data_IF_581332759486
#
_entry.id   IF_581332759486
#
_cell.length_a   1.000
_cell.length_b   1.000
_cell.length_c   1.000
_cell.angle_alpha   90.00
_cell.angle_beta   90.00
_cell.angle_gamma   90.00
#
_symmetry.space_group_name_H-M   'P 1'
#
loop_
_entity.id
_entity.type
_entity.pdbx_description
1 polymer ?
#
# COMPACT_ATOMS: atom_id res chain seq x y z
N UNK A 1 -26.35 18.42 -9.71
CA UNK A 1 -25.55 17.73 -9.02
C UNK A 1 -23.94 17.95 -9.36
N UNK A 2 -23.33 18.18 -8.35
CA UNK A 2 -22.10 18.69 -8.53
C UNK A 2 -21.01 17.44 -8.38
N UNK A 3 -20.15 17.29 -9.65
CA UNK A 3 -19.49 15.96 -9.09
C UNK A 3 -17.97 16.16 -8.51
N UNK A 4 -18.15 16.18 -7.28
CA UNK A 4 -16.81 15.85 -6.04
C UNK A 4 -15.93 15.50 -7.05
N UNK A 5 -14.50 16.42 -6.97
CA UNK A 5 -13.58 16.23 -7.65
C UNK A 5 -13.07 15.21 -6.70
N UNK A 6 -12.67 13.50 -7.19
CA UNK A 6 -12.15 12.59 -6.48
C UNK A 6 -10.71 13.11 -6.54
N UNK A 7 -10.36 13.37 -5.01
CA UNK A 7 -8.78 13.64 -5.14
C UNK A 7 -7.92 12.72 -4.86
N UNK A 8 -7.33 11.56 -5.77
CA UNK A 8 -6.48 10.78 -5.68
C UNK A 8 -5.45 10.77 -4.62
N UNK A 9 -5.15 9.91 -3.89
CA UNK A 9 -4.41 9.95 -2.98
C UNK A 9 -2.80 9.23 -4.04
N UNK A 10 -2.81 8.52 -5.03
CA UNK A 10 -1.84 7.52 -5.75
C UNK A 10 -1.86 9.02 -6.55
N UNK A 11 -0.31 8.54 -6.79
CA UNK A 11 0.40 9.35 -8.21
C UNK A 11 0.57 9.35 -9.33
N UNK A 12 1.23 7.49 -8.88
CA UNK A 12 1.55 6.54 -10.39
C UNK A 12 0.63 5.74 -10.61
N UNK A 13 -0.42 4.87 -9.74
CA UNK A 13 -1.03 3.84 -10.40
C UNK A 13 -2.68 4.06 -9.88
N UNK A 14 -2.72 5.07 -10.66
CA UNK A 14 -4.14 5.84 -10.09
C UNK A 14 -5.54 4.88 -10.74
N UNK A 15 -6.76 5.06 -9.59
CA UNK A 15 -7.95 4.74 -10.12
C UNK A 15 -8.32 5.19 -11.65
N UNK A 16 -7.67 6.48 -12.20
CA UNK A 16 -8.01 6.36 -13.20
C UNK A 16 -8.02 5.68 -14.53
N UNK A 17 -7.20 4.42 -14.48
CA UNK A 17 -6.78 3.60 -14.62
C UNK A 17 -7.93 2.15 -14.56
N UNK A 18 -9.11 2.22 -14.37
CA UNK A 18 -10.45 1.70 -13.56
C UNK A 18 -11.01 0.63 -14.87
N UNK A 19 -10.22 0.83 -16.23
CA UNK A 19 -10.58 0.04 -17.47
C UNK A 19 -9.51 -0.29 -18.51
N UNK A 20 -8.32 -0.31 -17.85
CA UNK A 20 -7.19 -0.17 -18.85
C UNK A 20 -6.28 -1.38 -18.06
N UNK A 21 -7.02 -2.79 -18.12
CA UNK A 21 -6.58 -3.83 -18.27
C UNK A 21 -5.24 -4.18 -19.13
N UNK A 22 -4.68 -3.09 -20.04
CA UNK A 22 -3.41 -3.69 -20.99
C UNK A 22 -2.07 -3.29 -20.23
N UNK A 23 -1.22 -4.03 -20.16
CA UNK A 23 -0.19 -4.61 -19.81
C UNK A 23 0.70 -3.57 -20.60
N UNK A 24 0.32 -3.03 -21.71
CA UNK A 24 0.84 -1.87 -22.32
C UNK A 24 1.27 -0.31 -21.37
N UNK A 25 0.09 0.09 -20.78
CA UNK A 25 0.09 1.30 -20.33
C UNK A 25 0.91 0.66 -18.73
N UNK A 26 0.16 -0.31 -18.12
CA UNK A 26 1.46 -0.76 -16.85
C UNK A 26 2.90 -0.92 -17.20
N UNK A 27 3.17 -1.02 -18.38
CA UNK A 27 4.73 -1.31 -18.91
C UNK A 27 4.99 0.07 -19.15
N UNK A 28 4.43 1.17 -19.65
CA UNK A 28 4.25 2.42 -19.89
C UNK A 28 5.15 3.68 -18.58
N UNK A 29 4.33 3.02 -17.86
CA UNK A 29 4.30 3.78 -16.11
C UNK A 29 5.42 3.50 -15.44
N UNK A 30 5.43 2.11 -15.09
CA UNK A 30 6.37 1.13 -14.27
C UNK A 30 7.72 1.51 -14.33
N UNK A 31 8.09 1.50 -15.41
CA UNK A 31 9.98 1.94 -15.58
C UNK A 31 9.84 3.39 -15.09
N UNK A 32 8.90 4.39 -15.43
CA UNK A 32 9.54 5.57 -15.04
C UNK A 32 9.00 5.78 -13.15
N UNK A 33 8.08 4.85 -12.42
CA UNK A 33 8.53 5.11 -11.05
C UNK A 33 9.50 4.40 -10.51
N UNK A 34 10.13 3.03 -11.03
CA UNK A 34 11.73 2.66 -10.34
C UNK A 34 12.24 3.73 -10.52
N UNK A 35 12.37 3.99 -11.75
CA UNK A 35 13.31 5.76 -12.25
C UNK A 35 13.34 6.78 -10.51
N UNK A 36 11.61 7.15 -10.11
CA UNK A 36 11.41 8.01 -9.66
C UNK A 36 11.98 6.98 -8.55
N UNK A 37 11.48 5.61 -7.71
CA UNK A 37 12.18 5.31 -6.16
C UNK A 37 13.53 5.06 -6.50
N UNK A 38 14.03 5.35 -7.34
CA UNK A 38 15.95 4.54 -7.27
C UNK A 38 16.38 6.54 -7.04
N UNK A 39 15.56 7.60 -7.59
CA UNK A 39 15.86 8.96 -6.99
C UNK A 39 15.91 9.04 -5.76
N UNK A 40 14.81 8.99 -5.28
CA UNK A 40 14.35 9.16 -3.73
C UNK A 40 14.66 8.07 -2.86
N UNK A 41 15.62 7.00 -2.83
CA UNK A 41 15.56 5.68 -2.34
C UNK A 41 16.54 6.52 -0.84
N UNK A 42 17.65 7.64 -1.22
CA UNK A 42 18.38 8.03 -0.47
C UNK A 42 17.76 9.22 0.67
N UNK A 43 16.85 9.57 0.62
CA UNK A 43 15.68 10.47 1.00
C UNK A 43 14.61 9.65 1.61
N UNK A 44 14.05 8.36 1.57
CA UNK A 44 13.87 7.65 2.36
C UNK A 44 13.59 7.51 3.83
N UNK A 45 12.37 7.81 4.67
CA UNK A 45 12.66 7.49 6.07
C UNK A 45 13.13 6.03 6.46
N UNK A 46 13.71 5.85 7.55
CA UNK A 46 14.40 4.71 8.15
C UNK A 46 13.57 3.41 8.03
N UNK A 47 14.13 2.28 7.01
CA UNK A 47 12.87 1.17 7.06
C UNK A 47 12.27 1.32 5.50
N UNK A 48 11.94 2.53 5.15
CA UNK A 48 10.79 2.47 4.25
C UNK A 48 11.54 2.04 2.76
N UNK A 49 13.05 2.28 3.00
CA UNK A 49 13.53 1.14 1.40
C UNK A 49 13.27 -0.36 1.24
N UNK A 50 12.80 -1.09 2.37
CA UNK A 50 12.90 -2.37 2.79
C UNK A 50 10.78 -2.80 1.94
N UNK A 51 10.47 -1.83 2.39
CA UNK A 51 8.90 -1.78 1.44
C UNK A 51 8.84 -2.03 -0.09
N UNK A 52 9.77 -1.65 -0.62
CA UNK A 52 10.32 -1.29 -1.96
C UNK A 52 10.67 -3.41 -2.65
N UNK A 53 11.23 -4.17 -1.58
CA UNK A 53 11.62 -5.45 -1.95
C UNK A 53 10.01 -6.40 -0.92
N UNK A 54 9.38 -5.67 -0.91
CA UNK A 54 8.03 -6.31 -0.97
C UNK A 54 7.10 -6.49 -1.96
N UNK A 55 6.72 -7.55 -2.33
CA UNK A 55 5.47 -7.73 -3.24
C UNK A 55 3.97 -8.00 -3.18
N UNK A 56 3.35 -6.89 -2.40
CA UNK A 56 2.27 -6.52 -1.64
C UNK A 56 1.02 -6.50 -2.91
N UNK A 57 1.26 -7.10 -4.27
CA UNK A 57 0.51 -7.33 -5.28
C UNK A 57 -0.25 -8.59 -4.89
N UNK A 58 -1.79 -8.41 -4.82
CA UNK A 58 -2.84 -9.59 -4.24
C UNK A 58 -2.88 -10.22 -2.65
N UNK A 59 -1.71 -8.93 -1.99
CA UNK A 59 -1.71 -8.70 -0.57
C UNK A 59 -3.59 -8.42 0.38
N UNK A 60 -3.56 -10.11 0.78
CA UNK A 60 -4.45 -9.70 1.85
C UNK A 60 -4.64 -9.35 3.28
N UNK A 61 -5.21 -8.89 3.61
CA UNK A 61 -5.32 -7.91 5.12
C UNK A 61 -5.47 -8.92 5.88
N UNK A 62 -5.03 -9.52 7.17
CA UNK A 62 -5.48 -10.32 8.17
C UNK A 62 -5.85 -9.79 9.47
N UNK A 63 -5.19 -8.51 9.95
CA UNK A 63 -5.63 -7.81 10.81
C UNK A 63 -4.89 -6.46 10.59
N UNK A 64 -5.27 -5.64 11.17
CA UNK A 64 -4.91 -4.06 11.51
C UNK A 64 -5.42 -3.38 12.56
N UNK A 65 -4.11 -2.22 12.95
CA UNK A 65 -4.69 -1.45 13.73
C UNK A 65 -4.91 -0.04 13.60
N UNK A 66 -5.22 0.97 13.93
CA UNK A 66 -4.73 2.41 13.61
C UNK A 66 -4.65 2.87 15.35
N UNK A 67 -3.90 3.17 16.06
CA UNK A 67 -4.17 3.37 17.36
C UNK A 67 -2.52 4.45 17.68
N UNK A 68 -2.89 5.82 18.05
CA UNK A 68 -2.03 6.72 18.80
C UNK A 68 -1.19 7.26 17.52
N UNK A 69 -1.13 7.27 16.21
CA UNK A 69 0.15 7.33 15.41
C UNK A 69 0.76 6.15 15.21
N UNK A 70 0.30 5.05 15.64
CA UNK A 70 1.14 3.95 15.23
C UNK A 70 -0.02 3.14 14.18
N UNK A 71 0.48 3.17 12.76
CA UNK A 71 -0.47 1.65 12.21
C UNK A 71 0.16 0.75 11.83
N UNK A 72 -0.45 -0.36 12.63
CA UNK A 72 0.22 -2.18 11.80
C UNK A 72 -1.24 -2.60 11.51
N UNK A 73 -0.54 -3.60 10.59
CA UNK A 73 -1.20 -4.57 10.17
C UNK A 73 -0.19 -5.79 9.12
N UNK A 74 -1.15 -6.93 9.18
CA UNK A 74 -0.45 -8.16 9.14
C UNK A 74 -1.44 -8.56 7.63
N UNK A 75 0.02 -8.56 6.79
CA UNK A 75 -0.67 -8.98 5.47
C UNK A 75 -0.30 -10.59 4.55
N UNK A 76 -1.54 -11.10 4.28
CA UNK A 76 -0.76 -11.83 3.65
C UNK A 76 -0.21 -11.68 2.19
N UNK A 77 0.95 -12.66 1.99
CA UNK A 77 1.62 -12.23 0.52
C UNK A 77 1.89 -12.91 0.08
N UNK A 78 2.30 -13.40 -1.53
CA UNK A 78 2.92 -14.28 -2.17
C UNK A 78 2.01 -15.38 -2.55
N UNK A 79 2.73 -16.26 -3.45
CA UNK A 79 2.09 -17.08 -4.36
C UNK A 79 2.14 -18.42 -3.99
N UNK A 80 1.62 -19.29 -4.86
CA UNK A 80 2.00 -21.04 -5.11
C UNK A 80 3.62 -21.12 -5.82
N UNK A 81 3.64 -20.34 -6.28
CA UNK A 81 5.18 -20.77 -7.09
C UNK A 81 6.64 -20.33 -6.11
N UNK A 82 6.22 -19.22 -5.26
CA UNK A 82 7.49 -18.41 -4.10
C UNK A 82 6.82 -19.27 -2.79
N UNK A 83 5.71 -19.52 -2.65
CA UNK A 83 5.22 -19.38 -0.95
C UNK A 83 4.08 -18.19 -0.49
N UNK A 84 3.75 -18.60 0.56
CA UNK A 84 3.05 -17.28 1.07
C UNK A 84 3.95 -17.30 2.41
N UNK A 85 3.65 -15.55 2.89
CA UNK A 85 4.19 -15.66 3.71
C UNK A 85 3.60 -14.35 4.17
N UNK A 86 3.38 -13.82 6.00
CA UNK A 86 2.71 -13.01 5.90
C UNK A 86 3.82 -11.63 6.89
N UNK A 87 3.55 -10.82 6.32
CA UNK A 87 4.29 -9.44 6.46
C UNK A 87 3.43 -8.81 7.46
N UNK A 88 4.04 -8.32 8.75
CA UNK A 88 3.56 -7.50 9.66
C UNK A 88 4.66 -5.85 9.61
N UNK A 89 3.33 -4.95 9.38
CA UNK A 89 4.62 -3.80 9.04
C UNK A 89 3.86 -3.11 9.70
N UNK A 90 4.68 -2.34 10.51
CA UNK A 90 4.66 -1.30 11.28
C UNK A 90 5.22 0.17 10.74
N UNK A 91 3.87 0.97 10.78
CA UNK A 91 4.34 2.11 10.45
C UNK A 91 4.16 3.27 11.79
N UNK A 92 5.03 4.12 12.33
CA UNK A 92 5.14 5.39 13.41
C UNK A 92 4.62 6.78 12.66
N UNK A 93 4.57 7.40 13.59
CA UNK A 93 3.97 8.67 13.79
C UNK A 93 3.44 8.92 12.57
N UNK A 94 2.39 8.14 12.17
CA UNK A 94 1.33 8.14 10.92
C UNK A 94 0.11 9.02 11.03
N UNK A 95 0.10 9.28 9.69
CA UNK A 95 -1.43 10.33 9.08
C UNK A 95 -1.53 9.38 8.24
N UNK A 96 -3.31 9.13 8.04
CA UNK A 96 -3.64 9.07 7.06
C UNK A 96 -3.96 9.69 5.98
N UNK A 97 -4.22 9.44 4.85
CA UNK A 97 -4.19 10.31 3.76
C UNK A 97 -5.13 9.38 2.65
N UNK A 98 -6.21 10.70 2.28
CA UNK A 98 -7.46 10.60 1.49
C UNK A 98 -8.39 9.77 2.37
N UNK A 99 -8.33 9.41 3.75
CA UNK A 99 -9.21 8.88 4.27
C UNK A 99 -9.37 8.74 5.41
N UNK A 100 -9.83 8.85 6.35
CA UNK A 100 -9.45 8.59 8.26
C UNK A 100 -10.25 7.60 8.74
N UNK A 101 -9.96 7.34 9.59
CA UNK A 101 -10.26 5.42 10.63
C UNK A 101 -11.07 5.80 10.57
N UNK A 102 -12.34 6.14 10.50
CA UNK A 102 -13.58 5.67 10.33
C UNK A 102 -14.51 5.08 9.20
N UNK A 103 -13.95 6.27 8.16
CA UNK A 103 -13.92 5.96 6.25
C UNK A 103 -13.13 4.17 5.90
N UNK A 104 -11.96 3.92 7.31
CA UNK A 104 -11.05 2.96 6.50
C UNK A 104 -11.06 1.61 7.30
N UNK A 105 -12.12 1.95 8.69
CA UNK A 105 -12.76 1.00 9.16
C UNK A 105 -14.32 0.36 8.29
N UNK A 106 -14.91 1.53 8.06
CA UNK A 106 -16.15 1.15 6.77
C UNK A 106 -15.75 0.65 5.74
N UNK A 107 -14.31 0.56 4.66
CA UNK A 107 -14.22 0.51 3.78
C UNK A 107 -14.17 -1.67 3.93
N UNK A 108 -13.71 -2.14 5.44
CA UNK A 108 -13.31 -3.11 5.47
C UNK A 108 -12.24 -4.09 4.68
N UNK A 109 -11.19 -3.16 5.16
CA UNK A 109 -9.56 -3.82 5.02
C UNK A 109 -9.54 -5.24 4.88
N UNK A 110 -9.76 -6.21 5.68
CA UNK A 110 -10.04 -7.52 5.95
C UNK A 110 -11.37 -8.41 5.34
N UNK A 111 -12.23 -7.51 4.55
CA UNK A 111 -13.06 -8.44 3.76
C UNK A 111 -12.68 -9.25 2.52
N UNK A 112 -13.46 -10.16 2.34
CA UNK A 112 -13.42 -11.45 1.34
C UNK A 112 -13.10 -10.87 -0.26
N UNK A 113 -13.29 -9.90 -0.56
CA UNK A 113 -12.72 -9.48 -2.13
C UNK A 113 -11.77 -8.17 -1.68
N UNK A 114 -11.55 -7.63 -0.62
CA UNK A 114 -10.34 -6.52 -0.75
C UNK A 114 -8.37 -7.05 -0.67
N UNK A 115 -8.37 -6.81 -1.51
CA UNK A 115 -7.08 -6.98 -1.97
C UNK A 115 -6.13 -5.80 -2.91
N UNK A 116 -4.80 -5.44 -1.93
CA UNK A 116 -4.18 -4.61 -2.92
C UNK A 116 -3.82 -4.92 -4.37
N UNK A 117 -4.25 -3.93 -4.90
CA UNK A 117 -3.96 -4.05 -6.42
C UNK A 117 -2.52 -3.60 -7.30
N UNK A 118 -2.18 -2.31 -6.20
CA UNK A 118 -0.75 -1.74 -6.62
C UNK A 118 -0.73 -0.54 -5.03
N UNK A 119 1.03 -0.51 -4.76
CA UNK A 119 1.18 0.12 -3.96
C UNK A 119 2.28 1.35 -4.37
N UNK A 120 2.55 2.80 -4.10
CA UNK A 120 3.53 3.48 -4.41
C UNK A 120 3.98 3.93 -2.98
N UNK A 121 5.69 4.29 -3.21
CA UNK A 121 6.32 5.12 -2.14
C UNK A 121 6.93 6.59 -2.64
N UNK A 122 6.40 7.91 -1.62
CA UNK A 122 6.77 8.91 -2.25
C UNK A 122 7.74 9.73 -1.14
N UNK A 123 8.34 11.03 -1.03
CA UNK A 123 8.95 11.68 -0.08
C UNK A 123 7.78 12.77 0.10
N UNK A 124 7.19 12.96 1.27
CA UNK A 124 6.37 14.31 1.36
C UNK A 124 7.46 15.11 1.50
N UNK A 125 6.93 16.43 1.82
CA UNK A 125 6.95 17.71 1.92
C UNK A 125 7.61 18.09 3.38
N UNK A 126 7.35 17.30 3.87
CA UNK A 126 7.94 17.62 5.53
C UNK A 126 8.82 16.60 5.99
N UNK A 127 9.71 15.88 4.89
CA UNK A 127 10.85 14.94 5.13
C UNK A 127 10.08 13.63 5.64
N UNK A 128 9.08 13.05 5.64
CA UNK A 128 8.27 12.37 6.03
C UNK A 128 8.08 11.38 4.45
N UNK A 129 7.45 10.26 4.69
CA UNK A 129 7.58 9.00 3.42
C UNK A 129 5.71 9.13 3.45
N UNK A 130 5.62 8.75 2.11
CA UNK A 130 4.22 8.64 1.47
C UNK A 130 4.18 6.77 1.03
N UNK A 131 3.39 6.15 1.82
CA UNK A 131 2.98 4.73 1.35
C UNK A 131 1.70 4.45 0.94
N UNK A 132 0.80 4.55 0.06
CA UNK A 132 -0.41 4.95 -0.79
C UNK A 132 -0.58 3.12 -1.49
N UNK A 133 -1.44 3.20 -1.34
CA UNK A 133 -2.69 2.02 -1.53
C UNK A 133 -3.69 2.04 -2.71
N UNK A 134 -3.81 1.45 -3.68
CA UNK A 134 -5.17 1.09 -4.48
C UNK A 134 -5.15 -0.13 -4.10
N UNK A 135 -6.53 -0.64 -3.76
CA UNK A 135 -7.39 -1.62 -3.32
C UNK A 135 -8.14 -2.08 -4.70
N UNK A 136 -8.68 -3.47 -4.83
CA UNK A 136 -10.34 -3.74 -5.28
C UNK A 136 -11.27 -3.60 -3.82
N UNK A 137 -12.26 -3.35 -4.20
CA UNK A 137 -12.67 -2.63 -5.33
C UNK A 137 -12.56 -0.95 -5.68
N UNK A 138 -11.34 -1.40 -5.81
CA UNK A 138 -11.26 0.73 -6.37
C UNK A 138 -11.19 2.19 -5.48
N UNK A 139 -10.66 1.24 -4.19
CA UNK A 139 -10.15 2.45 -2.96
C UNK A 139 -8.77 2.45 -3.06
N UNK A 140 -8.75 4.40 -2.46
CA UNK A 140 -7.23 4.80 -2.31
C UNK A 140 -7.11 5.26 -0.95
N UNK A 141 -6.09 4.84 -0.25
CA UNK A 141 -5.57 5.28 0.64
C UNK A 141 -3.92 5.34 0.74
N UNK A 142 -3.79 5.91 1.55
CA UNK A 142 -2.01 6.24 2.28
C UNK A 142 -1.81 6.80 3.31
N UNK A 143 -0.68 6.08 3.64
CA UNK A 143 -0.18 6.57 4.94
C UNK A 143 1.09 7.11 5.00
N UNK A 144 1.21 8.81 5.98
CA UNK A 144 2.52 9.46 5.64
C UNK A 144 3.14 9.07 6.89
N UNK A 145 4.34 8.55 7.15
CA UNK A 145 4.93 7.77 8.29
C UNK A 145 6.71 8.46 7.72
N UNK A 146 6.96 8.50 9.46
CA UNK A 146 8.56 8.92 9.66
C UNK A 146 9.40 7.49 10.60
N UNK A 147 8.87 6.34 10.59
CA UNK A 147 9.54 5.57 10.21
C UNK A 147 9.10 4.15 9.91
N UNK A 148 9.71 3.20 9.52
CA UNK A 148 8.49 1.52 9.02
C UNK A 148 9.54 0.47 9.74
N UNK A 149 8.68 -0.82 10.28
CA UNK A 149 9.53 -1.89 10.14
C UNK A 149 8.77 -2.95 9.39
N UNK A 150 9.31 -3.93 9.04
CA UNK A 150 8.66 -5.28 8.22
C UNK A 150 9.29 -6.51 9.21
N UNK A 151 8.58 -7.26 9.42
CA UNK A 151 8.60 -8.40 10.04
C UNK A 151 8.24 -9.50 9.04
N UNK A 152 8.61 -10.72 8.59
CA UNK A 152 8.34 -11.35 7.50
C UNK A 152 8.31 -12.75 7.77
N UNK A 153 7.39 -13.48 8.53
CA UNK A 153 7.56 -15.09 8.20
C UNK A 153 7.16 -15.94 7.44
N UNK A 154 6.79 -17.08 7.09
CA UNK A 154 6.18 -18.03 6.36
C UNK A 154 4.91 -18.53 6.89
N UNK A 155 3.61 -18.47 6.21
CA UNK A 155 2.05 -18.69 6.04
C UNK A 155 1.97 -19.58 6.18
N UNK A 156 1.19 -20.49 7.31
CA UNK A 156 1.15 -21.74 7.43
C UNK A 156 -0.41 -22.08 5.74
N UNK A 157 -0.62 -23.29 5.90
CA UNK A 157 -1.56 -23.54 4.69
C UNK A 157 -2.65 -23.52 5.38
N UNK A 158 -3.05 -22.90 6.34
CA UNK A 158 -4.35 -22.67 6.82
C UNK A 158 -4.66 -20.60 7.47
N UNK A 159 -3.87 -20.47 7.13
CA UNK A 159 -4.14 -18.88 7.06
C UNK A 159 -3.77 -18.22 5.56
N UNK A 160 -4.21 -19.21 4.56
CA UNK A 160 -4.57 -19.18 2.86
C UNK A 160 -6.18 -19.16 2.87
N UNK A 161 -6.61 -17.88 2.62
CA UNK A 161 -8.31 -18.45 2.39
C UNK A 161 -8.63 -19.03 1.26
#
# INVERSE_FOLDING_TARGET
MSKKKVSHVMRWFTCEWRGLDSDEEYLAVFPKYLEHVAAIRDDLVPGAAAILELDLHDGQVQEWSDDAGLFVWRILIGDLQRGYQLATITYSNTDLLGMDGVELTAFGLMGEDAEILHDEIDVASDGRTDHRFLFWPYTEFGLRFSQVSIDLVPASSEQRR
#
